data_IF_398399003178
#
_entry.id   IF_398399003178
#
_cell.length_a   1.000
_cell.length_b   1.000
_cell.length_c   1.000
_cell.angle_alpha   90.00
_cell.angle_beta   90.00
_cell.angle_gamma   90.00
#
_symmetry.space_group_name_H-M   'P 1'
#
loop_
_entity.id
_entity.type
_entity.pdbx_description
1 polymer ?
#
# COMPACT_ATOMS: atom_id res chain seq x y z
N UNK A 1 8.13 -69.64 51.40
CA UNK A 1 8.36 -70.98 52.43
C UNK A 1 10.08 -71.16 53.09
N UNK A 2 10.44 -71.06 54.26
CA UNK A 2 11.71 -70.89 55.23
C UNK A 2 11.34 -70.28 55.93
N UNK A 3 10.90 -71.28 56.81
CA UNK A 3 10.59 -71.48 58.12
C UNK A 3 12.16 -71.29 59.41
N UNK A 4 12.07 -70.58 60.04
CA UNK A 4 12.54 -70.28 61.78
C UNK A 4 13.70 -71.32 62.11
N UNK A 5 14.54 -70.96 62.36
CA UNK A 5 15.12 -71.88 63.84
C UNK A 5 15.32 -71.01 64.89
N UNK A 6 14.78 -71.18 66.12
CA UNK A 6 14.60 -70.32 67.31
C UNK A 6 15.82 -70.66 67.84
N UNK A 7 16.63 -69.87 69.10
CA UNK A 7 17.63 -70.15 69.87
C UNK A 7 16.61 -70.49 71.15
N UNK A 8 16.49 -71.58 72.16
CA UNK A 8 16.30 -71.94 73.02
C UNK A 8 16.87 -72.71 73.99
N UNK A 9 17.55 -71.72 75.40
CA UNK A 9 18.08 -72.72 76.50
C UNK A 9 18.49 -71.38 77.14
N UNK A 10 18.29 -71.21 78.44
CA UNK A 10 18.33 -70.69 79.77
C UNK A 10 17.42 -69.47 80.35
N UNK A 11 16.86 -70.91 81.37
CA UNK A 11 15.48 -70.62 82.50
C UNK A 11 16.49 -69.93 83.44
N UNK A 12 16.34 -68.43 84.29
CA UNK A 12 16.29 -68.61 85.42
C UNK A 12 15.95 -67.25 85.68
N UNK A 13 14.23 -67.18 86.31
CA UNK A 13 13.47 -66.29 86.83
C UNK A 13 13.46 -65.19 87.38
N UNK A 14 13.61 -64.09 87.17
CA UNK A 14 13.13 -62.86 88.56
C UNK A 14 12.48 -61.67 87.87
N UNK A 15 11.35 -61.26 88.56
CA UNK A 15 10.71 -59.68 87.64
C UNK A 15 10.68 -59.72 86.37
N UNK A 16 9.21 -59.13 86.03
CA UNK A 16 8.49 -58.64 85.30
C UNK A 16 9.44 -57.48 84.66
N UNK A 17 9.80 -57.36 83.12
CA UNK A 17 10.26 -56.31 82.39
C UNK A 17 9.43 -56.11 81.26
N UNK A 18 8.71 -55.46 80.73
CA UNK A 18 8.06 -54.93 79.92
C UNK A 18 9.17 -55.19 78.36
N UNK A 19 8.61 -56.28 77.99
CA UNK A 19 9.23 -56.00 76.59
C UNK A 19 8.94 -54.90 75.59
N UNK A 20 10.37 -53.96 75.92
CA UNK A 20 9.78 -52.86 75.29
C UNK A 20 9.84 -52.87 73.87
N UNK A 21 8.74 -52.75 72.98
CA UNK A 21 8.26 -52.97 71.76
C UNK A 21 9.66 -51.93 71.63
N UNK A 22 10.26 -52.95 70.48
CA UNK A 22 11.65 -52.46 69.75
C UNK A 22 10.98 -51.70 68.61
N UNK A 23 10.82 -50.33 69.27
CA UNK A 23 10.81 -49.44 68.09
C UNK A 23 11.74 -49.32 67.39
N UNK A 24 12.08 -49.31 65.90
CA UNK A 24 12.66 -48.85 65.12
C UNK A 24 13.62 -47.63 65.43
N UNK A 25 14.49 -48.17 65.38
CA UNK A 25 15.81 -46.84 65.82
C UNK A 25 16.20 -46.77 64.41
N UNK A 26 16.76 -45.31 64.26
CA UNK A 26 17.13 -45.16 63.36
C UNK A 26 18.35 -45.18 63.05
N UNK A 27 19.19 -45.81 61.77
CA UNK A 27 20.51 -46.40 61.54
C UNK A 27 21.17 -44.51 61.02
N UNK A 28 22.00 -44.06 62.10
CA UNK A 28 22.83 -43.28 62.39
C UNK A 28 24.08 -43.44 62.31
N UNK A 29 24.95 -42.65 61.47
CA UNK A 29 26.53 -42.88 61.48
C UNK A 29 26.94 -41.22 62.12
N UNK A 30 28.00 -41.74 62.76
CA UNK A 30 28.58 -40.11 63.59
C UNK A 30 29.38 -39.77 62.60
N UNK A 31 29.90 -38.66 62.74
CA UNK A 31 30.93 -37.53 61.56
C UNK A 31 30.77 -37.66 60.20
N UNK A 32 29.91 -37.90 59.50
CA UNK A 32 30.01 -38.41 58.42
C UNK A 32 30.43 -39.22 57.79
N UNK A 33 30.60 -40.13 58.51
CA UNK A 33 30.66 -42.01 58.20
C UNK A 33 29.14 -42.45 57.52
N UNK A 34 29.73 -43.00 56.43
CA UNK A 34 28.49 -43.72 55.61
C UNK A 34 27.65 -44.66 57.17
N UNK A 35 26.36 -44.33 56.56
CA UNK A 35 25.98 -45.78 56.77
C UNK A 35 25.35 -46.87 55.44
N UNK A 36 26.51 -47.93 55.79
CA UNK A 36 26.06 -48.72 54.22
C UNK A 36 25.09 -49.70 54.25
N UNK A 37 23.92 -49.69 53.57
CA UNK A 37 22.95 -50.61 53.45
C UNK A 37 23.14 -51.49 52.00
N UNK A 38 23.68 -52.68 52.03
CA UNK A 38 23.91 -53.41 50.88
C UNK A 38 25.28 -53.16 49.71
N UNK A 39 26.69 -52.42 50.27
CA UNK A 39 27.49 -52.17 50.22
C UNK A 39 28.11 -52.36 48.55
N UNK A 40 27.68 -53.00 47.68
CA UNK A 40 27.64 -53.13 46.65
C UNK A 40 26.74 -54.25 45.91
N UNK A 41 25.67 -53.63 45.24
CA UNK A 41 24.81 -54.63 44.67
C UNK A 41 25.45 -54.82 43.42
N UNK A 42 26.43 -55.44 42.70
CA UNK A 42 27.17 -55.57 41.39
C UNK A 42 26.37 -56.87 40.98
N UNK A 43 25.12 -56.23 40.84
CA UNK A 43 23.94 -57.27 39.93
C UNK A 43 24.51 -56.85 38.62
N UNK A 44 24.61 -58.12 37.33
CA UNK A 44 24.13 -58.48 35.91
C UNK A 44 23.25 -58.20 35.49
N UNK A 45 21.98 -57.95 36.31
CA UNK A 45 20.46 -58.54 36.62
C UNK A 45 20.10 -57.25 36.15
N UNK A 46 18.74 -56.99 35.56
CA UNK A 46 17.90 -55.95 35.57
C UNK A 46 17.09 -55.55 36.25
N UNK A 47 17.20 -56.04 37.50
CA UNK A 47 16.80 -55.64 39.11
C UNK A 47 17.68 -54.29 39.70
N UNK A 48 16.98 -53.72 40.61
CA UNK A 48 17.22 -52.73 41.45
C UNK A 48 17.97 -53.16 42.96
N UNK A 49 19.21 -52.38 43.19
CA UNK A 49 19.95 -52.60 44.43
C UNK A 49 18.65 -52.24 45.90
N UNK A 50 18.03 -51.21 45.69
CA UNK A 50 17.39 -50.81 46.45
C UNK A 50 15.48 -50.77 46.09
N UNK A 51 14.60 -51.21 46.51
CA UNK A 51 13.56 -51.31 45.79
C UNK A 51 12.33 -50.80 47.61
N UNK A 52 11.72 -49.61 47.01
CA UNK A 52 10.99 -49.64 48.60
C UNK A 52 9.56 -49.06 47.86
N UNK A 53 8.40 -49.44 48.47
CA UNK A 53 7.09 -48.68 48.22
C UNK A 53 6.11 -48.30 49.14
N UNK A 54 5.86 -46.91 48.80
CA UNK A 54 5.30 -46.42 50.07
C UNK A 54 3.33 -45.93 49.87
N UNK A 55 2.43 -46.16 50.29
CA UNK A 55 1.54 -45.96 49.65
C UNK A 55 0.55 -44.42 49.85
N UNK A 56 1.04 -43.70 50.94
CA UNK A 56 1.12 -42.14 51.33
C UNK A 56 1.76 -41.40 51.67
N UNK A 57 2.99 -41.50 51.30
CA UNK A 57 4.45 -40.72 51.72
C UNK A 57 5.23 -40.72 51.09
N UNK A 58 6.52 -40.69 51.23
CA UNK A 58 7.99 -40.23 50.27
C UNK A 58 8.22 -41.95 50.48
N UNK A 59 8.53 -42.56 49.69
CA UNK A 59 9.10 -43.61 49.31
C UNK A 59 10.87 -43.53 49.61
N UNK A 60 11.59 -42.48 49.36
CA UNK A 60 12.63 -41.62 49.52
C UNK A 60 13.22 -40.46 49.96
N UNK A 61 13.78 -40.22 50.94
CA UNK A 61 13.46 -38.67 51.23
C UNK A 61 15.25 -38.43 51.44
N UNK A 62 15.85 -37.47 50.77
CA UNK A 62 16.88 -37.01 50.76
C UNK A 62 16.94 -35.76 50.99
N UNK A 63 17.64 -35.15 52.42
CA UNK A 63 18.10 -33.52 52.60
C UNK A 63 18.93 -33.02 53.11
N UNK A 64 19.51 -32.16 52.88
CA UNK A 64 20.95 -31.19 52.86
C UNK A 64 20.94 -30.07 52.83
N UNK A 65 21.60 -28.90 53.94
CA UNK A 65 21.64 -27.90 54.19
C UNK A 65 22.68 -27.09 53.02
N UNK A 66 23.29 -27.71 53.03
CA UNK A 66 24.56 -27.02 52.09
C UNK A 66 24.90 -27.53 50.90
N UNK A 67 24.49 -29.11 50.37
CA UNK A 67 24.79 -29.37 48.96
C UNK A 67 24.13 -30.70 48.97
N UNK A 68 23.99 -31.45 47.74
CA UNK A 68 22.74 -32.24 47.01
C UNK A 68 22.07 -32.96 48.54
N UNK A 69 21.11 -33.38 48.21
CA UNK A 69 20.05 -34.15 49.27
C UNK A 69 20.03 -35.11 48.41
N UNK A 70 19.76 -35.52 47.16
CA UNK A 70 19.81 -36.95 46.13
C UNK A 70 20.97 -36.50 44.95
N UNK A 71 21.88 -37.14 44.64
CA UNK A 71 22.83 -37.41 43.40
C UNK A 71 22.23 -38.86 42.83
N UNK A 72 22.07 -38.05 41.40
CA UNK A 72 21.65 -39.31 40.31
C UNK A 72 22.53 -39.65 39.27
N UNK A 73 23.85 -40.51 38.84
CA UNK A 73 24.39 -40.50 37.92
C UNK A 73 24.62 -41.69 37.13
N UNK A 74 24.44 -41.59 36.00
CA UNK A 74 24.74 -42.78 35.10
C UNK A 74 25.78 -42.32 33.87
N UNK A 75 26.53 -43.32 33.29
CA UNK A 75 27.41 -42.57 31.79
C UNK A 75 26.81 -42.91 30.88
N UNK A 76 25.82 -43.88 30.67
CA UNK A 76 25.05 -44.22 29.44
C UNK A 76 23.91 -44.25 29.43
N UNK A 77 22.96 -43.75 30.31
CA UNK A 77 21.94 -43.98 30.65
C UNK A 77 21.52 -42.78 31.54
N UNK A 78 19.98 -42.50 31.81
CA UNK A 78 19.28 -41.76 32.94
C UNK A 78 19.54 -41.82 34.64
N UNK A 79 20.29 -40.45 34.91
CA UNK A 79 20.53 -40.64 36.22
C UNK A 79 19.84 -40.20 36.94
N UNK A 80 18.38 -40.47 36.79
CA UNK A 80 17.11 -39.69 37.45
C UNK A 80 15.89 -39.71 36.49
N UNK A 81 15.12 -40.84 36.87
CA UNK A 81 13.86 -41.08 35.74
C UNK A 81 12.73 -40.94 36.89
N UNK A 82 11.71 -39.57 37.02
CA UNK A 82 10.18 -39.80 37.58
C UNK A 82 9.12 -39.96 36.37
N UNK A 83 8.28 -40.49 36.82
CA UNK A 83 6.95 -41.20 36.58
C UNK A 83 6.25 -40.39 37.18
N UNK A 84 4.94 -40.14 36.74
CA UNK A 84 3.29 -39.48 37.52
C UNK A 84 2.52 -39.93 36.14
N UNK A 85 1.12 -40.36 36.32
CA UNK A 85 0.22 -40.32 35.74
C UNK A 85 -0.94 -39.22 35.89
N UNK A 86 -0.48 -38.50 37.16
CA UNK A 86 -1.59 -37.59 37.03
C UNK A 86 -1.19 -36.27 37.44
N UNK A 87 0.08 -36.52 38.06
CA UNK A 87 0.68 -34.58 38.53
C UNK A 87 2.71 -34.95 37.61
N UNK A 88 3.00 -34.20 38.19
CA UNK A 88 4.31 -34.13 37.67
C UNK A 88 4.96 -35.21 38.24
N UNK A 89 5.73 -35.83 37.28
CA UNK A 89 6.47 -36.76 37.38
C UNK A 89 8.14 -36.43 38.35
N UNK A 90 8.57 -34.82 37.92
CA UNK A 90 9.44 -34.76 38.43
C UNK A 90 9.40 -32.78 38.89
N UNK A 91 9.22 -32.65 40.32
CA UNK A 91 9.38 -30.85 40.49
C UNK A 91 10.43 -30.58 41.02
N UNK A 92 10.90 -29.39 40.07
CA UNK A 92 11.99 -28.71 40.80
C UNK A 92 11.88 -27.27 41.33
N UNK A 93 11.77 -26.55 42.47
CA UNK A 93 11.38 -25.27 42.98
C UNK A 93 12.34 -25.16 43.93
N UNK A 94 12.87 -23.36 43.45
CA UNK A 94 13.82 -22.88 43.82
C UNK A 94 13.11 -21.25 44.25
N UNK A 95 13.73 -20.48 45.29
CA UNK A 95 13.18 -19.25 45.55
C UNK A 95 13.97 -17.71 44.93
N UNK A 96 15.42 -18.33 44.66
CA UNK A 96 16.32 -17.54 44.20
C UNK A 96 16.91 -18.08 43.08
N UNK A 97 16.93 -19.36 42.13
CA UNK A 97 17.55 -19.90 40.77
C UNK A 97 16.75 -20.53 40.22
N UNK A 98 17.42 -21.35 39.38
CA UNK A 98 16.22 -22.68 38.74
C UNK A 98 15.96 -23.12 39.48
N UNK A 99 14.63 -23.74 39.66
CA UNK A 99 14.09 -24.53 40.38
C UNK A 99 14.11 -25.86 39.40
N UNK A 100 14.25 -26.19 37.88
CA UNK A 100 15.74 -27.30 37.24
C UNK A 100 16.32 -26.26 36.09
N UNK A 101 17.52 -27.03 36.04
CA UNK A 101 18.52 -26.92 35.26
C UNK A 101 18.93 -27.90 34.05
N UNK A 102 18.49 -27.82 33.03
CA UNK A 102 18.94 -28.45 32.34
C UNK A 102 19.84 -27.96 31.36
N UNK A 103 21.19 -28.77 30.79
CA UNK A 103 22.24 -28.39 29.96
C UNK A 103 22.87 -29.86 29.11
N UNK A 104 23.25 -29.35 27.85
CA UNK A 104 23.35 -30.01 26.76
C UNK A 104 24.45 -29.85 26.44
N UNK A 105 25.65 -30.64 26.28
CA UNK A 105 27.18 -29.86 25.54
C UNK A 105 27.26 -30.76 24.03
N UNK A 106 26.19 -31.77 23.62
CA UNK A 106 25.90 -32.12 22.09
C UNK A 106 25.40 -31.61 21.34
N UNK A 107 25.69 -31.77 20.31
CA UNK A 107 25.36 -30.50 19.24
C UNK A 107 23.53 -31.47 18.95
N UNK A 108 22.36 -30.43 18.89
CA UNK A 108 21.57 -30.92 18.36
C UNK A 108 20.42 -31.35 19.77
N UNK A 109 20.96 -31.31 20.94
CA UNK A 109 20.57 -32.03 21.93
C UNK A 109 19.87 -31.14 22.60
N UNK A 110 18.50 -30.85 23.31
CA UNK A 110 18.16 -29.54 23.98
C UNK A 110 18.56 -29.71 25.41
N UNK A 111 18.82 -28.94 26.23
CA UNK A 111 18.77 -29.26 28.01
C UNK A 111 17.52 -29.73 28.73
N UNK A 112 16.62 -29.16 28.57
CA UNK A 112 15.44 -29.22 29.05
C UNK A 112 14.32 -29.51 27.38
N UNK A 113 14.00 -30.97 27.30
CA UNK A 113 12.81 -31.50 26.33
C UNK A 113 11.58 -30.79 26.98
N UNK A 114 10.42 -30.70 26.32
CA UNK A 114 8.89 -30.70 26.61
C UNK A 114 8.34 -31.31 25.27
N UNK A 115 7.96 -32.46 25.99
CA UNK A 115 6.62 -32.80 24.71
C UNK A 115 5.38 -33.07 25.22
N UNK A 116 4.40 -32.72 24.64
CA UNK A 116 3.05 -32.59 24.65
C UNK A 116 2.33 -32.68 23.41
N UNK A 117 1.09 -33.70 23.58
CA UNK A 117 0.40 -33.83 22.74
C UNK A 117 -1.22 -32.80 22.47
N UNK A 118 -1.17 -32.75 23.78
CA UNK A 118 -2.88 -31.60 24.32
C UNK A 118 -2.73 -30.58 25.00
N UNK A 119 -1.70 -29.75 25.05
CA UNK A 119 -1.60 -28.93 26.15
C UNK A 119 0.31 -27.85 25.50
N UNK A 120 0.89 -27.66 26.74
CA UNK A 120 1.75 -27.01 26.46
C UNK A 120 3.14 -28.02 27.02
N UNK A 121 3.89 -27.64 26.32
CA UNK A 121 5.31 -28.88 26.46
C UNK A 121 6.48 -27.64 27.74
N UNK A 122 5.84 -26.22 27.42
CA UNK A 122 7.00 -25.53 28.13
C UNK A 122 6.10 -24.13 27.95
N UNK A 123 5.36 -24.15 29.44
CA UNK A 123 5.15 -23.13 29.52
C UNK A 123 6.02 -21.83 31.28
N UNK A 124 6.10 -20.60 30.73
CA UNK A 124 6.58 -19.53 32.02
C UNK A 124 5.87 -18.59 31.32
N UNK A 125 5.85 -17.72 32.63
CA UNK A 125 4.90 -16.61 33.63
C UNK A 125 6.35 -15.78 33.90
N UNK A 126 5.80 -14.69 33.90
CA UNK A 126 6.24 -13.42 34.96
C UNK A 126 7.05 -12.25 33.38
N UNK A 127 8.29 -11.35 34.14
CA UNK A 127 8.55 -10.86 32.97
C UNK A 127 9.45 -11.24 32.09
N UNK A 128 9.82 -12.23 31.99
CA UNK A 128 10.39 -13.24 30.69
C UNK A 128 9.59 -15.06 30.96
N UNK A 129 8.72 -15.24 30.36
CA UNK A 129 8.50 -16.41 30.21
C UNK A 129 9.76 -17.30 29.68
N UNK A 130 9.46 -16.87 28.39
CA UNK A 130 10.55 -17.74 27.83
C UNK A 130 11.78 -16.68 26.81
N UNK A 131 12.75 -17.71 27.18
CA UNK A 131 14.13 -17.03 26.21
C UNK A 131 14.64 -17.57 25.31
N UNK A 132 14.76 -17.46 23.93
CA UNK A 132 15.67 -18.67 23.33
C UNK A 132 16.69 -17.33 22.71
N UNK A 133 17.86 -17.56 23.13
CA UNK A 133 19.21 -17.14 22.77
C UNK A 133 19.78 -17.81 21.61
N UNK A 134 20.27 -17.48 20.03
CA UNK A 134 20.89 -18.32 19.65
C UNK A 134 21.95 -17.59 18.61
N UNK A 135 23.19 -17.93 18.53
CA UNK A 135 24.38 -17.11 17.50
C UNK A 135 24.39 -17.47 16.37
N UNK A 136 23.03 -18.37 16.24
CA UNK A 136 23.06 -19.20 14.61
C UNK A 136 21.53 -19.59 14.18
N UNK A 137 20.99 -19.09 13.11
CA UNK A 137 19.35 -19.93 12.88
C UNK A 137 18.71 -19.12 13.88
N UNK A 138 17.73 -20.09 14.27
CA UNK A 138 16.24 -19.33 15.19
C UNK A 138 16.86 -19.53 16.61
N UNK A 139 16.66 -18.27 17.47
CA UNK A 139 16.66 -18.60 19.05
C UNK A 139 15.00 -19.11 19.43
N UNK A 140 13.83 -18.96 18.88
CA UNK A 140 12.79 -19.38 19.16
C UNK A 140 12.19 -19.93 17.31
N UNK A 141 11.61 -21.60 17.44
CA UNK A 141 11.63 -21.63 15.99
C UNK A 141 9.77 -22.06 16.40
N UNK A 142 9.33 -21.72 15.94
CA UNK A 142 7.49 -22.11 15.99
C UNK A 142 6.94 -22.54 14.74
N UNK A 143 6.41 -23.69 14.56
CA UNK A 143 5.68 -24.72 13.24
C UNK A 143 4.61 -24.69 13.74
N UNK A 144 3.53 -23.99 13.15
CA UNK A 144 2.01 -25.08 13.03
C UNK A 144 1.74 -25.38 11.90
N UNK A 145 0.99 -26.50 11.59
CA UNK A 145 0.38 -26.80 10.25
C UNK A 145 -1.07 -26.01 10.46
N UNK A 146 -2.07 -26.24 11.70
CA UNK A 146 -2.97 -25.14 11.59
C UNK A 146 -3.34 -23.87 12.61
N UNK A 147 -3.03 -22.69 12.30
CA UNK A 147 -3.40 -21.95 13.46
C UNK A 147 -1.97 -20.78 13.35
N UNK A 148 -1.28 -20.38 14.78
CA UNK A 148 -0.09 -19.79 14.99
C UNK A 148 1.07 -20.25 15.04
N UNK A 149 2.04 -20.23 14.48
CA UNK A 149 3.29 -21.29 15.09
C UNK A 149 4.14 -19.84 15.80
N UNK A 150 4.14 -18.72 16.02
CA UNK A 150 4.25 -17.64 17.06
C UNK A 150 3.34 -16.60 16.96
N UNK A 151 2.50 -16.14 18.17
CA UNK A 151 1.92 -15.45 18.22
C UNK A 151 2.29 -14.43 19.15
N UNK A 152 1.73 -13.04 19.47
CA UNK A 152 2.63 -11.96 20.26
C UNK A 152 1.37 -11.10 20.62
N UNK A 153 0.87 -10.95 21.67
CA UNK A 153 -0.16 -10.26 22.06
C UNK A 153 0.57 -8.83 23.05
N UNK A 154 0.17 -7.70 22.86
CA UNK A 154 -0.02 -6.52 24.20
C UNK A 154 -1.02 -6.04 23.74
N UNK A 155 -1.47 -5.65 25.53
CA UNK A 155 -2.79 -4.69 25.25
C UNK A 155 -2.26 -3.34 25.30
N UNK A 156 -1.30 -2.54 25.88
CA UNK A 156 -0.41 -1.15 25.78
C UNK A 156 0.65 -0.99 25.13
N UNK A 157 1.38 -1.84 24.46
CA UNK A 157 2.54 -1.73 23.85
C UNK A 157 3.03 -2.79 22.02
N UNK A 158 3.73 -2.98 22.25
CA UNK A 158 4.07 -3.99 20.92
C UNK A 158 3.96 -5.19 21.49
N UNK A 159 3.00 -6.09 20.45
CA UNK A 159 3.46 -7.33 21.00
C UNK A 159 4.02 -8.29 20.50
N UNK A 160 4.95 -8.03 19.09
CA UNK A 160 6.08 -8.62 18.38
C UNK A 160 7.00 -7.31 18.01
N UNK A 161 8.52 -7.20 17.78
CA UNK A 161 9.39 -6.72 17.59
C UNK A 161 10.26 -6.99 16.55
N UNK A 162 10.27 -6.76 15.39
CA UNK A 162 11.55 -7.41 14.54
C UNK A 162 12.67 -6.40 14.18
N UNK A 163 13.71 -6.98 14.89
CA UNK A 163 14.66 -6.04 14.53
C UNK A 163 16.29 -6.67 13.60
N UNK A 164 16.25 -5.59 12.64
CA UNK A 164 17.57 -5.98 11.58
C UNK A 164 18.27 -5.27 11.31
N UNK A 165 19.80 -5.15 11.58
CA UNK A 165 20.94 -4.35 11.05
C UNK A 165 21.09 -4.45 9.30
N UNK A 166 20.62 -5.58 9.26
CA UNK A 166 20.95 -6.06 7.38
C UNK A 166 19.97 -6.73 6.23
N UNK A 167 18.78 -6.87 7.16
CA UNK A 167 18.16 -7.57 6.26
C UNK A 167 16.32 -7.24 7.33
N UNK A 168 15.56 -8.07 6.89
CA UNK A 168 13.89 -7.83 7.28
C UNK A 168 13.63 -7.76 8.53
N UNK A 169 13.74 -7.19 9.41
CA UNK A 169 13.07 -7.20 10.85
C UNK A 169 12.14 -8.23 10.78
N UNK A 170 11.08 -8.26 10.49
CA UNK A 170 9.59 -8.94 9.84
C UNK A 170 9.91 -9.39 8.55
N UNK A 171 9.39 -10.83 8.12
CA UNK A 171 9.21 -10.99 7.04
C UNK A 171 8.01 -11.59 6.49
N UNK A 172 7.44 -11.54 5.68
CA UNK A 172 5.84 -12.78 5.78
C UNK A 172 5.60 -13.16 4.11
N UNK A 173 5.58 -14.26 4.00
CA UNK A 173 5.60 -14.67 3.10
C UNK A 173 3.99 -15.54 2.77
N UNK A 174 3.24 -15.76 1.80
CA UNK A 174 2.18 -16.31 1.88
C UNK A 174 1.73 -16.66 -0.08
N UNK A 175 1.71 -17.77 -0.12
CA UNK A 175 1.88 -18.58 -1.68
C UNK A 175 0.02 -18.60 -1.96
N UNK A 176 -0.70 -18.63 -0.92
CA UNK A 176 -2.43 -18.70 -1.54
C UNK A 176 -3.03 -17.99 -2.05
N UNK A 177 -4.06 -18.04 -2.63
CA UNK A 177 -4.63 -16.98 -3.73
C UNK A 177 -5.26 -15.78 -2.17
N UNK A 178 -5.55 -14.85 -2.29
CA UNK A 178 -6.42 -13.81 -1.37
C UNK A 178 -5.62 -13.78 0.17
N UNK A 179 -4.05 -14.36 0.34
CA UNK A 179 -3.52 -14.20 0.86
C UNK A 179 -2.55 -13.25 1.29
N UNK A 180 -2.39 -12.61 2.61
CA UNK A 180 -1.06 -11.30 3.07
C UNK A 180 -0.20 -12.21 3.36
N UNK A 181 1.26 -11.51 3.05
CA UNK A 181 2.37 -12.27 3.75
C UNK A 181 2.29 -11.74 4.54
N UNK A 182 2.49 -10.42 4.40
CA UNK A 182 2.36 -9.64 6.02
C UNK A 182 0.57 -8.71 6.11
N UNK A 183 0.22 -8.57 6.99
CA UNK A 183 -1.50 -8.08 7.39
C UNK A 183 -0.83 -6.86 8.74
N UNK A 184 -0.78 -5.61 8.44
CA UNK A 184 -0.96 -4.54 9.49
C UNK A 184 -2.55 -3.44 9.36
N UNK A 185 -2.90 -3.36 10.54
CA UNK A 185 -4.35 -3.19 10.60
C UNK A 185 -4.43 -2.34 11.50
N UNK A 186 -4.94 -0.83 11.32
CA UNK A 186 -5.56 -0.36 12.40
C UNK A 186 -6.64 0.47 12.28
N UNK A 187 -7.30 0.40 13.65
CA UNK A 187 -8.78 0.44 13.44
C UNK A 187 -8.91 2.31 14.49
N UNK A 188 -7.73 3.25 14.66
CA UNK A 188 -7.61 4.20 15.43
C UNK A 188 -8.00 4.93 14.20
N UNK A 189 -8.36 6.03 13.90
CA UNK A 189 -8.41 7.18 12.81
C UNK A 189 -7.02 8.00 12.80
N UNK A 190 -6.19 7.90 13.78
CA UNK A 190 -4.66 8.89 13.50
C UNK A 190 -3.36 7.60 13.48
N UNK A 191 -3.88 6.15 13.58
CA UNK A 191 -3.17 5.00 13.91
C UNK A 191 -2.82 5.15 12.35
N UNK A 192 -1.53 4.31 12.02
CA UNK A 192 -0.50 4.09 10.78
C UNK A 192 -0.88 2.40 11.05
N UNK A 193 -1.38 2.12 9.64
CA UNK A 193 -1.19 0.38 9.59
C UNK A 193 0.48 0.03 9.46
N UNK A 194 0.89 0.71 8.61
CA UNK A 194 2.87 0.83 8.11
C UNK A 194 3.18 2.20 8.57
N UNK A 195 4.07 2.26 8.93
CA UNK A 195 4.99 3.76 9.10
C UNK A 195 6.49 3.74 8.82
N UNK A 196 6.99 4.17 8.06
CA UNK A 196 8.04 4.27 7.69
C UNK A 196 8.86 5.43 7.85
N UNK A 197 10.30 5.86 8.33
CA UNK A 197 10.90 6.72 8.57
C UNK A 197 12.12 6.37 7.56
N UNK A 198 13.24 7.33 7.19
CA UNK A 198 14.42 7.51 6.53
C UNK A 198 14.23 8.05 4.95
N UNK A 199 15.17 8.02 4.30
CA UNK A 199 15.91 8.36 2.80
C UNK A 199 15.59 6.68 1.48
N UNK A 200 14.79 5.72 1.98
CA UNK A 200 14.07 5.24 1.04
C UNK A 200 12.47 5.06 0.88
N UNK A 201 11.73 4.36 0.17
CA UNK A 201 10.78 4.09 -0.03
C UNK A 201 9.67 3.68 1.24
N UNK A 202 8.88 4.21 1.78
CA UNK A 202 8.53 3.48 2.98
C UNK A 202 7.12 2.18 2.47
N UNK A 203 6.96 2.49 1.23
CA UNK A 203 5.71 1.26 0.83
C UNK A 203 6.74 1.05 -0.76
N UNK A 204 6.49 0.04 -1.26
CA UNK A 204 7.13 -0.14 -2.37
C UNK A 204 5.86 -1.64 -3.14
N UNK A 205 5.10 -1.43 -3.89
CA UNK A 205 4.03 -1.96 -4.38
C UNK A 205 4.32 -2.56 -6.15
N UNK A 206 4.29 -3.84 -6.12
CA UNK A 206 4.77 -4.05 -7.82
C UNK A 206 3.72 -5.38 -7.59
N UNK A 207 3.35 -5.34 -9.24
CA UNK A 207 2.12 -6.37 -9.41
C UNK A 207 2.49 -6.35 -11.04
N UNK A 208 2.23 -7.86 -11.52
CA UNK A 208 2.23 -8.51 -12.92
C UNK A 208 0.79 -7.97 -13.47
N UNK A 209 -0.26 -7.82 -12.69
CA UNK A 209 -1.79 -8.63 -13.37
C UNK A 209 -2.42 -7.52 -12.60
N UNK A 210 -1.88 -6.89 -11.31
CA UNK A 210 -3.16 -5.77 -10.80
C UNK A 210 -2.81 -4.32 -10.10
N UNK A 211 -3.08 -4.07 -8.98
CA UNK A 211 -2.33 -2.99 -8.51
C UNK A 211 -1.43 -2.85 -7.81
N UNK A 212 -0.08 -2.74 -7.87
CA UNK A 212 0.70 -2.73 -7.12
C UNK A 212 0.96 -2.66 -5.56
N UNK A 213 -0.26 -0.71 -5.29
CA UNK A 213 -0.81 -0.16 -4.47
C UNK A 213 -2.18 0.30 -4.68
N UNK A 214 -3.06 -0.11 -3.81
CA UNK A 214 -4.21 0.48 -3.93
C UNK A 214 -4.85 1.40 -2.47
N UNK A 215 -4.94 2.97 -2.80
CA UNK A 215 -5.46 3.56 -1.62
C UNK A 215 -6.37 3.79 -2.10
N UNK A 216 -7.78 3.45 -0.90
CA UNK A 216 -9.27 3.97 -0.70
C UNK A 216 -9.38 4.86 0.31
N UNK A 217 -10.53 6.09 0.22
CA UNK A 217 -10.92 6.81 1.25
C UNK A 217 -12.29 7.23 1.21
N UNK A 218 -12.91 6.83 1.99
CA UNK A 218 -14.40 7.70 1.82
C UNK A 218 -14.78 9.45 1.65
N UNK A 219 -13.63 10.04 3.23
CA UNK A 219 -13.60 11.28 3.13
C UNK A 219 -12.28 12.31 2.92
N UNK A 220 -11.58 11.20 2.72
CA UNK A 220 -9.81 11.90 2.34
C UNK A 220 -9.14 11.38 1.30
N UNK A 221 -8.13 11.99 0.77
CA UNK A 221 -7.51 10.76 -0.66
C UNK A 221 -7.04 9.63 -0.03
N UNK A 222 -7.32 8.65 -1.00
CA UNK A 222 -6.96 7.08 -1.15
C UNK A 222 -5.52 7.44 -0.69
N UNK A 223 -4.38 8.15 -1.52
CA UNK A 223 -3.41 8.40 -1.59
C UNK A 223 -2.83 9.93 -1.77
N UNK A 224 -1.91 10.21 -0.90
CA UNK A 224 -1.56 11.59 -0.40
C UNK A 224 -0.19 11.70 -0.82
N UNK A 225 0.19 12.23 -2.02
CA UNK A 225 1.82 12.63 -2.22
C UNK A 225 2.30 13.85 -2.04
N UNK A 226 2.96 13.73 -1.47
CA UNK A 226 3.65 15.44 -1.35
C UNK A 226 5.00 15.47 -1.13
N UNK A 227 5.63 16.70 -1.97
CA UNK A 227 7.67 16.85 -2.05
C UNK A 227 7.85 18.36 -1.69
N UNK A 228 9.03 18.56 -1.24
CA UNK A 228 9.11 19.95 -1.51
C UNK A 228 10.17 20.31 -2.59
N UNK A 229 10.96 19.46 -3.35
CA UNK A 229 11.97 19.61 -4.22
C UNK A 229 11.41 18.54 -5.38
N UNK A 230 10.36 17.54 -5.09
CA UNK A 230 10.12 17.24 -6.32
C UNK A 230 8.61 16.68 -6.60
N UNK A 231 8.15 15.68 -7.90
CA UNK A 231 6.99 15.40 -7.78
C UNK A 231 6.48 14.89 -6.44
N UNK A 232 5.64 14.89 -6.02
CA UNK A 232 4.56 13.79 -4.97
C UNK A 232 4.01 12.68 -5.15
N UNK A 233 3.47 12.76 -6.67
CA UNK A 233 3.28 12.06 -7.31
C UNK A 233 3.63 12.17 -8.92
N UNK A 234 3.94 10.87 -9.18
CA UNK A 234 4.67 11.06 -10.64
C UNK A 234 3.98 9.47 -11.43
N UNK A 235 3.74 9.21 -12.81
CA UNK A 235 2.48 8.18 -13.02
C UNK A 235 3.05 8.37 -14.46
N UNK A 236 3.67 7.28 -14.75
CA UNK A 236 4.06 5.94 -16.44
C UNK A 236 3.03 5.28 -16.95
N UNK A 237 2.73 5.60 -17.98
CA UNK A 237 1.67 4.79 -18.27
C UNK A 237 2.89 4.50 -20.05
N UNK A 238 2.81 3.40 -20.48
CA UNK A 238 3.26 2.98 -22.18
C UNK A 238 1.78 3.00 -22.76
N UNK A 239 1.20 2.29 -22.57
CA UNK A 239 -0.42 1.83 -23.07
C UNK A 239 -1.61 2.35 -22.87
N UNK A 240 -1.30 3.48 -21.72
CA UNK A 240 -2.12 3.97 -21.30
C UNK A 240 -2.16 5.01 -20.31
N UNK A 241 -3.10 6.45 -19.80
CA UNK A 241 -2.43 7.59 -18.85
C UNK A 241 -1.92 6.70 -17.71
N UNK A 242 -1.09 7.85 -17.87
CA UNK A 242 -0.07 7.59 -16.46
C UNK A 242 -0.88 7.86 -15.21
N UNK A 243 -1.31 8.76 -15.39
CA UNK A 243 -2.55 9.48 -13.83
C UNK A 243 -3.69 9.99 -14.63
N UNK A 244 -4.57 9.19 -14.26
CA UNK A 244 -5.96 9.73 -14.62
C UNK A 244 -7.07 10.32 -13.82
N UNK A 245 -7.56 11.36 -13.57
CA UNK A 245 -8.63 11.81 -12.55
C UNK A 245 -9.89 12.22 -13.08
N UNK A 246 -10.52 11.32 -12.12
CA UNK A 246 -12.41 11.39 -12.76
C UNK A 246 -13.06 12.05 -11.14
N UNK A 247 -14.38 13.18 -11.46
CA UNK A 247 -14.96 13.46 -10.18
C UNK A 247 -16.47 14.02 -10.98
N UNK A 248 -17.50 13.54 -10.44
CA UNK A 248 -18.61 13.74 -10.62
C UNK A 248 -19.34 15.40 -10.15
N UNK A 249 -18.71 15.82 -9.64
CA UNK A 249 -19.14 17.06 -8.59
C UNK A 249 -17.90 17.97 -8.77
N UNK A 250 -16.59 17.56 -9.61
CA UNK A 250 -15.79 19.10 -9.54
C UNK A 250 -14.29 18.42 -10.04
N UNK A 251 -13.28 18.96 -10.31
CA UNK A 251 -12.12 18.86 -11.02
C UNK A 251 -11.80 17.35 -11.01
N UNK A 252 -11.37 16.51 -11.80
CA UNK A 252 -10.61 15.35 -11.53
C UNK A 252 -9.33 15.64 -11.94
N UNK A 253 -8.53 16.77 -12.49
CA UNK A 253 -7.59 16.99 -12.14
C UNK A 253 -7.27 18.41 -12.06
N UNK A 254 -6.67 18.74 -10.47
CA UNK A 254 -6.47 20.28 -10.38
C UNK A 254 -5.37 20.74 -10.36
N UNK A 255 -4.81 21.46 -11.43
CA UNK A 255 -3.62 21.84 -11.26
C UNK A 255 -3.09 23.49 -11.25
N UNK A 256 -2.20 23.83 -10.30
CA UNK A 256 -2.01 25.30 -9.45
C UNK A 256 -0.42 25.34 -9.49
N UNK A 257 -0.16 26.53 -10.16
CA UNK A 257 1.07 26.96 -10.06
C UNK A 257 1.36 28.50 -10.68
N UNK A 258 2.56 28.80 -10.03
CA UNK A 258 3.62 30.21 -9.94
C UNK A 258 3.20 30.28 -12.15
N UNK A 259 4.04 29.16 -12.36
CA UNK A 259 3.88 28.67 -13.78
C UNK A 259 3.17 27.89 -14.34
N UNK A 260 3.21 26.81 -14.99
CA UNK A 260 2.45 26.33 -15.23
C UNK A 260 1.50 25.46 -14.78
N UNK A 261 0.53 25.22 -14.26
CA UNK A 261 -0.57 24.84 -13.31
C UNK A 261 -0.94 22.96 -13.80
N UNK A 262 -1.28 23.14 -15.51
CA UNK A 262 -1.25 22.11 -15.81
C UNK A 262 -0.25 22.25 -17.57
N UNK A 263 -0.04 21.30 -18.26
CA UNK A 263 0.55 21.51 -19.36
C UNK A 263 0.54 20.18 -19.89
N UNK A 264 0.24 20.48 -21.14
CA UNK A 264 -0.52 19.42 -22.24
C UNK A 264 0.60 19.49 -23.56
N UNK A 265 1.13 18.58 -24.36
CA UNK A 265 2.22 17.97 -25.45
C UNK A 265 1.51 16.66 -25.58
N UNK A 266 1.85 17.18 -27.29
CA UNK A 266 1.76 15.41 -28.31
C UNK A 266 2.82 16.10 -29.20
N UNK A 267 3.19 14.93 -29.96
CA UNK A 267 3.92 14.90 -31.16
C UNK A 267 2.98 14.62 -32.85
N UNK A 268 1.98 13.69 -31.97
CA UNK A 268 0.63 13.60 -33.18
C UNK A 268 -0.76 13.96 -33.00
N UNK A 269 -0.90 13.95 -31.99
CA UNK A 269 -2.28 14.47 -31.49
C UNK A 269 -2.24 15.48 -30.33
N UNK A 270 -3.72 15.87 -30.32
CA UNK A 270 -3.73 17.05 -29.26
C UNK A 270 -2.94 16.91 -28.18
N UNK A 271 -2.44 17.65 -27.68
CA UNK A 271 -1.77 17.83 -26.06
C UNK A 271 -2.92 18.32 -25.04
N UNK A 272 -3.70 18.93 -25.08
CA UNK A 272 -4.73 19.14 -25.02
C UNK A 272 -6.35 18.94 -25.62
N UNK A 273 -6.82 18.22 -24.94
CA UNK A 273 -8.58 18.23 -25.73
C UNK A 273 -9.71 18.29 -24.47
N UNK A 274 -10.54 19.79 -25.30
CA UNK A 274 -11.44 19.55 -23.74
C UNK A 274 -12.58 20.00 -24.82
N UNK A 275 -13.66 19.53 -24.12
CA UNK A 275 -15.27 19.13 -24.65
C UNK A 275 -16.10 19.51 -23.39
N UNK A 276 -17.21 19.94 -23.76
CA UNK A 276 -18.09 19.76 -22.54
C UNK A 276 -19.22 20.04 -23.81
N UNK A 277 -20.44 19.82 -23.17
CA UNK A 277 -21.90 19.95 -23.43
C UNK A 277 -22.93 20.87 -23.16
N UNK A 278 -22.65 21.59 -22.55
CA UNK A 278 -22.83 22.94 -21.81
C UNK A 278 -22.34 24.27 -21.66
N UNK A 279 -21.00 23.82 -21.25
CA UNK A 279 -19.88 25.53 -21.01
C UNK A 279 -19.00 25.30 -22.27
N UNK A 280 -18.18 26.14 -21.65
CA UNK A 280 -16.30 26.12 -23.08
C UNK A 280 -16.05 24.33 -22.67
N UNK A 281 -15.59 23.86 -23.87
CA UNK A 281 -14.72 22.67 -23.20
C UNK A 281 -13.44 23.03 -23.13
N UNK A 282 -12.81 24.28 -23.81
CA UNK A 282 -11.73 25.12 -23.17
C UNK A 282 -12.08 26.41 -22.95
N UNK A 283 -11.63 27.29 -21.98
CA UNK A 283 -11.52 28.37 -20.85
C UNK A 283 -10.37 29.03 -20.97
N UNK A 284 -9.77 29.72 -21.35
CA UNK A 284 -8.92 30.54 -20.69
C UNK A 284 -9.41 32.07 -21.05
N UNK A 285 -9.12 32.62 -19.49
CA UNK A 285 -8.47 34.04 -19.42
C UNK A 285 -7.49 34.63 -18.64
N UNK A 286 -7.52 35.74 -18.98
CA UNK A 286 -5.98 37.02 -18.58
C UNK A 286 -6.37 38.36 -18.40
N UNK A 287 -5.69 38.62 -17.04
CA UNK A 287 -6.03 39.79 -16.59
C UNK A 287 -4.85 40.84 -17.55
N UNK A 288 -4.02 40.13 -18.21
CA UNK A 288 -2.84 40.93 -18.13
C UNK A 288 -2.27 40.51 -19.66
N UNK A 289 -2.80 39.72 -20.23
CA UNK A 289 -2.69 39.01 -21.35
C UNK A 289 -2.95 38.09 -22.27
N UNK A 290 -3.37 37.53 -23.45
CA UNK A 290 -4.34 36.54 -24.23
C UNK A 290 -4.58 35.37 -23.14
N UNK A 291 -5.56 35.12 -22.80
CA UNK A 291 -6.54 34.26 -22.58
C UNK A 291 -6.46 32.76 -23.01
N UNK A 292 -6.21 32.88 -24.22
CA UNK A 292 -5.91 32.05 -25.86
C UNK A 292 -4.60 32.71 -26.38
N UNK A 293 -3.83 32.17 -27.07
CA UNK A 293 -3.53 32.23 -27.62
C UNK A 293 -2.68 31.34 -28.43
N UNK A 294 -3.05 30.64 -30.09
CA UNK A 294 -3.10 30.07 -31.32
C UNK A 294 -2.18 30.21 -31.92
N UNK A 295 -1.48 29.72 -32.02
CA UNK A 295 -0.29 29.60 -33.11
C UNK A 295 -0.10 28.41 -34.22
N UNK A 296 0.03 29.16 -35.40
CA UNK A 296 0.70 27.63 -36.57
C UNK A 296 1.10 28.37 -37.70
N UNK A 297 2.25 27.84 -38.01
CA UNK A 297 2.81 27.89 -39.14
C UNK A 297 2.45 27.35 -40.42
N UNK A 298 1.66 26.26 -40.48
CA UNK A 298 1.33 25.99 -42.04
C UNK A 298 -0.60 25.67 -42.07
N UNK A 299 -1.29 26.03 -40.64
CA UNK A 299 -2.39 26.09 -40.72
C UNK A 299 -3.04 27.41 -39.93
N UNK A 300 -4.65 27.48 -39.98
CA UNK A 300 -4.79 28.23 -39.06
C UNK A 300 -4.48 27.86 -37.43
N UNK A 301 -3.68 29.30 -36.77
CA UNK A 301 -4.08 29.03 -34.91
C UNK A 301 -5.22 28.70 -34.54
N UNK A 302 -5.91 29.28 -35.01
CA UNK A 302 -7.34 29.16 -34.14
C UNK A 302 -8.65 29.11 -35.66
N UNK A 303 -9.59 28.28 -35.19
CA UNK A 303 -10.61 27.89 -36.45
C UNK A 303 -11.90 27.84 -35.63
N UNK A 304 -12.95 28.93 -35.99
CA UNK A 304 -13.87 29.58 -35.23
C UNK A 304 -14.80 28.64 -35.58
N UNK A 305 -16.13 27.70 -35.70
CA UNK A 305 -17.31 27.44 -36.46
C UNK A 305 -18.05 27.17 -35.44
N UNK A 306 -19.80 27.65 -36.24
CA UNK A 306 -20.86 27.24 -35.39
C UNK A 306 -21.45 27.22 -36.76
N UNK A 307 -22.50 26.11 -36.65
CA UNK A 307 -23.56 25.42 -37.29
C UNK A 307 -24.80 26.66 -37.29
N UNK A 308 -24.87 27.20 -36.23
CA UNK A 308 -26.25 27.89 -35.94
C UNK A 308 -26.12 29.24 -35.08
N UNK A 309 -24.84 29.63 -35.23
CA UNK A 309 -24.17 30.83 -34.26
C UNK A 309 -23.21 31.53 -34.88
N UNK A 310 -22.70 32.53 -34.03
CA UNK A 310 -21.39 33.38 -34.32
C UNK A 310 -20.34 32.02 -34.06
N UNK A 311 -19.46 31.96 -35.44
CA UNK A 311 -18.07 30.88 -35.08
C UNK A 311 -17.45 31.81 -34.30
N UNK A 312 -16.70 33.18 -34.47
CA UNK A 312 -16.27 34.43 -33.89
C UNK A 312 -16.74 34.95 -33.32
N UNK A 313 -16.55 35.36 -31.85
CA UNK A 313 -17.21 36.79 -31.86
C UNK A 313 -15.70 37.62 -31.58
N UNK A 314 -16.01 38.58 -31.60
CA UNK A 314 -15.13 39.55 -31.40
C UNK A 314 -15.32 40.90 -30.89
N UNK A 315 -15.46 40.96 -29.56
CA UNK A 315 -15.60 42.68 -28.78
C UNK A 315 -14.56 43.30 -28.11
N UNK A 316 -14.48 44.80 -28.46
CA UNK A 316 -13.84 45.38 -27.12
C UNK A 316 -14.81 46.84 -27.17
N UNK A 317 -14.66 46.96 -25.53
CA UNK A 317 -15.46 48.06 -25.15
C UNK A 317 -15.31 49.34 -25.88
N UNK A 318 -14.17 49.66 -25.59
CA UNK A 318 -13.09 51.15 -25.92
C UNK A 318 -12.03 50.79 -26.77
N UNK A 319 -11.50 49.47 -27.29
CA UNK A 319 -10.36 49.21 -27.97
C UNK A 319 -10.96 48.42 -29.55
N UNK A 320 -9.70 48.31 -29.83
CA UNK A 320 -9.95 47.08 -31.01
C UNK A 320 -10.75 45.66 -31.41
N UNK A 321 -12.19 45.32 -31.52
CA UNK A 321 -12.17 44.13 -31.52
C UNK A 321 -11.64 43.09 -32.25
N UNK A 322 -11.48 43.67 -33.98
CA UNK A 322 -10.41 42.72 -34.69
C UNK A 322 -9.22 44.00 -35.05
N UNK A 323 -8.72 42.95 -35.38
CA UNK A 323 -7.46 43.80 -36.03
C UNK A 323 -7.44 42.66 -37.49
N UNK A 324 -7.00 42.77 -38.28
CA UNK A 324 -6.24 41.87 -39.55
C UNK A 324 -5.12 42.58 -39.66
N UNK A 325 -3.88 41.39 -39.78
CA UNK A 325 -2.69 42.00 -40.27
C UNK A 325 -2.45 41.35 -41.46
N UNK A 326 -2.37 41.71 -42.81
CA UNK A 326 -2.10 40.78 -43.97
C UNK A 326 -3.31 40.50 -44.71
N UNK A 327 -3.41 40.13 -45.41
CA UNK A 327 -4.75 39.70 -46.92
C UNK A 327 -5.82 39.27 -45.82
N UNK A 328 -6.93 40.18 -45.86
CA UNK A 328 -8.62 39.47 -45.23
C UNK A 328 -8.78 39.14 -46.48
N UNK A 329 -9.74 37.75 -46.32
CA UNK A 329 -10.58 37.31 -47.69
C UNK A 329 -12.17 37.09 -46.46
N UNK A 330 -13.14 37.63 -47.74
CA UNK A 330 -14.38 37.34 -47.71
C UNK A 330 -14.91 36.53 -48.65
N UNK A 331 -16.07 35.56 -47.95
CA UNK A 331 -17.01 34.78 -49.75
C UNK A 331 -17.35 35.53 -50.15
N UNK A 332 -17.89 36.73 -49.97
CA UNK A 332 -18.78 38.02 -49.84
C UNK A 332 -18.62 39.15 -50.59
N UNK A 333 -17.26 39.18 -51.01
CA UNK A 333 -16.48 40.02 -51.58
C UNK A 333 -15.82 39.70 -52.90
N UNK A 334 -15.75 40.89 -53.80
CA UNK A 334 -14.99 40.32 -55.09
C UNK A 334 -15.22 41.44 -56.10
N UNK A 335 -14.74 41.14 -57.41
CA UNK A 335 -14.92 41.72 -58.17
C UNK A 335 -15.23 41.61 -59.72
N UNK A 336 -15.68 42.43 -60.17
CA UNK A 336 -16.62 42.31 -61.27
C UNK A 336 -16.94 43.53 -62.80
N UNK A 337 -17.88 43.24 -63.84
CA UNK A 337 -17.84 44.27 -64.47
C UNK A 337 -19.17 44.28 -64.92
N UNK A 338 -19.29 45.78 -65.66
CA UNK A 338 -20.42 45.78 -65.99
C UNK A 338 -19.62 46.00 -67.70
N UNK A 339 -20.52 44.93 -68.46
CA UNK A 339 -19.91 44.63 -70.08
C UNK A 339 -20.10 45.95 -70.53
N UNK A 340 -19.62 46.38 -71.90
CA UNK A 340 -19.52 47.71 -72.66
C UNK A 340 -20.87 47.82 -73.17
N UNK A 341 -21.89 48.47 -73.50
CA UNK A 341 -22.96 48.48 -73.62
C UNK A 341 -24.37 48.25 -73.30
N UNK A 342 -24.33 47.81 -71.98
CA UNK A 342 -24.99 47.12 -71.22
C UNK A 342 -25.14 48.23 -69.41
N UNK A 343 -26.52 48.54 -69.17
CA UNK A 343 -25.95 49.21 -67.68
C UNK A 343 -26.19 48.30 -66.70
N UNK A 344 -25.99 47.15 -66.91
CA UNK A 344 -26.12 46.60 -65.52
C UNK A 344 -25.22 45.18 -65.33
N UNK A 345 -24.54 44.58 -64.77
CA UNK A 345 -24.17 43.47 -64.00
C UNK A 345 -25.00 42.63 -63.26
N UNK A 346 -25.88 41.70 -63.24
CA UNK A 346 -25.60 40.38 -61.71
C UNK A 346 -24.58 39.97 -61.89
N UNK A 347 -24.45 39.87 -60.64
CA UNK A 347 -23.40 39.00 -60.13
C UNK A 347 -23.99 37.77 -58.86
N UNK A 348 -23.59 36.68 -59.69
CA UNK A 348 -24.23 34.89 -58.87
C UNK A 348 -23.34 34.58 -57.98
N UNK A 349 -23.59 33.66 -57.27
CA UNK A 349 -22.90 32.64 -56.19
C UNK A 349 -22.42 33.74 -54.86
N UNK A 350 -22.85 34.95 -54.62
CA UNK A 350 -23.00 35.13 -53.43
C UNK A 350 -23.96 35.29 -52.41
N UNK A 351 -23.81 34.71 -51.54
CA UNK A 351 -24.92 35.27 -50.29
C UNK A 351 -25.36 36.52 -50.09
N UNK A 352 -26.84 36.48 -50.33
CA UNK A 352 -27.62 38.09 -50.09
C UNK A 352 -29.23 37.60 -49.06
N UNK A 353 -29.05 38.26 -47.85
CA UNK A 353 -30.21 37.94 -47.64
C UNK A 353 -31.02 39.41 -47.80
N UNK A 354 -32.19 39.33 -47.45
CA UNK A 354 -33.33 40.88 -47.16
C UNK A 354 -32.86 42.09 -46.81
N UNK A 355 -31.90 41.80 -46.02
CA UNK A 355 -31.49 42.41 -44.86
C UNK A 355 -29.98 43.12 -45.48
N UNK A 356 -29.31 42.43 -46.36
CA UNK A 356 -28.16 43.28 -46.33
C UNK A 356 -27.45 44.19 -47.37
N UNK A 357 -26.51 44.84 -46.77
CA UNK A 357 -25.95 46.10 -47.63
C UNK A 357 -24.92 45.74 -48.71
N UNK A 358 -25.63 46.31 -50.12
CA UNK A 358 -24.31 45.84 -50.69
C UNK A 358 -23.46 47.18 -51.10
N UNK A 359 -22.14 47.22 -51.48
CA UNK A 359 -21.24 48.15 -51.11
C UNK A 359 -20.63 47.77 -52.80
N UNK A 360 -20.87 49.03 -53.61
CA UNK A 360 -20.25 48.79 -54.97
C UNK A 360 -19.31 50.03 -54.91
N UNK A 361 -17.90 49.44 -55.54
CA UNK A 361 -17.04 51.20 -55.72
C UNK A 361 -16.70 50.55 -57.38
N UNK A 362 -16.66 51.12 -57.77
CA UNK A 362 -15.56 51.70 -59.33
C UNK A 362 -14.73 51.22 -59.24
N UNK A 363 -13.69 50.50 -60.45
CA UNK A 363 -12.26 50.59 -60.31
C UNK A 363 -11.98 51.29 -61.14
N UNK A 364 -12.06 52.25 -61.33
CA UNK A 364 -11.14 53.33 -62.20
C UNK A 364 -12.33 53.97 -63.16
N UNK A 365 -12.26 55.16 -64.05
CA UNK A 365 -13.19 55.96 -64.68
C UNK A 365 -13.93 55.36 -65.53
N UNK A 366 -15.44 55.05 -65.24
CA UNK A 366 -16.19 54.49 -65.98
C UNK A 366 -16.34 55.32 -67.57
N UNK A 367 -16.30 56.65 -67.60
CA UNK A 367 -16.74 56.88 -68.36
C UNK A 367 -17.54 58.33 -68.05
N UNK A 368 -17.65 59.29 -69.15
CA UNK A 368 -18.18 60.47 -69.29
C UNK A 368 -19.07 60.37 -68.44
N UNK A 369 -20.02 60.81 -67.26
CA UNK A 369 -21.76 60.74 -66.46
C UNK A 369 -21.85 59.58 -66.26
N UNK A 370 -21.01 58.15 -66.35
CA UNK A 370 -21.13 57.44 -65.69
C UNK A 370 -21.11 56.87 -64.35
N UNK A 371 -22.07 56.03 -63.33
CA UNK A 371 -21.61 55.96 -62.56
C UNK A 371 -22.22 55.07 -62.12
N UNK A 372 -22.50 53.94 -60.48
CA UNK A 372 -23.25 53.61 -60.08
C UNK A 372 -24.88 54.20 -59.51
N UNK A 373 -26.02 54.06 -60.67
CA UNK A 373 -27.67 54.18 -60.09
C UNK A 373 -28.13 53.87 -59.18
N UNK A 374 -27.71 51.85 -58.36
CA UNK A 374 -27.99 51.69 -57.14
C UNK A 374 -27.50 49.80 -57.51
N UNK A 375 -27.19 49.41 -56.31
CA UNK A 375 -27.20 47.83 -56.41
C UNK A 375 -28.21 47.53 -55.52
N UNK A 376 -28.84 45.89 -56.33
CA UNK A 376 -30.25 45.57 -55.51
C UNK A 376 -30.01 43.88 -55.40
N UNK A 377 -30.84 43.46 -54.28
CA UNK A 377 -30.66 41.83 -54.67
C UNK A 377 -31.49 41.24 -55.47
N UNK A 378 -31.02 40.43 -56.07
CA UNK A 378 -31.92 39.81 -57.13
C UNK A 378 -32.32 38.39 -56.69
N UNK A 379 -31.71 37.90 -55.75
CA UNK A 379 -31.51 36.47 -55.71
C UNK A 379 -30.84 36.04 -54.31
N UNK A 380 -31.50 35.14 -53.25
CA UNK A 380 -30.60 34.63 -52.27
C UNK A 380 -29.16 34.23 -52.55
N UNK A 381 -28.56 34.38 -53.58
CA UNK A 381 -27.58 34.37 -54.11
C UNK A 381 -26.96 35.38 -55.55
N UNK A 382 -27.73 36.17 -55.25
CA UNK A 382 -27.19 37.25 -56.49
C UNK A 382 -27.80 38.54 -56.19
N UNK A 383 -26.30 39.27 -56.74
CA UNK A 383 -27.16 40.86 -56.74
C UNK A 383 -27.27 41.33 -57.81
N UNK A 384 -27.48 42.72 -58.28
CA UNK A 384 -27.70 43.50 -59.28
C UNK A 384 -26.84 45.09 -59.25
N UNK A 385 -25.89 44.79 -60.37
CA UNK A 385 -25.18 46.24 -59.86
C UNK A 385 -26.14 47.33 -61.61
N UNK A 386 -26.33 48.00 -61.08
CA UNK A 386 -27.10 49.19 -62.04
C UNK A 386 -26.42 50.46 -62.34
N UNK A 387 -25.85 50.78 -63.66
CA UNK A 387 -25.55 52.18 -63.58
C UNK A 387 -26.43 53.26 -64.53
N UNK A 388 -26.13 54.16 -63.94
CA UNK A 388 -26.86 55.57 -64.40
C UNK A 388 -27.17 55.51 -66.37
N UNK A 389 -26.09 55.06 -67.14
CA UNK A 389 -26.33 55.09 -68.69
C UNK A 389 -25.73 53.89 -68.93
N UNK A 390 -25.45 53.57 -69.71
CA UNK A 390 -24.64 52.51 -70.77
C UNK A 390 -23.16 52.73 -70.35
N UNK A 391 -22.99 51.34 -70.51
CA UNK A 391 -21.41 51.37 -69.70
C UNK A 391 -20.44 51.69 -71.39
N UNK A 392 -19.90 52.85 -72.07
CA UNK A 392 -18.90 53.00 -72.79
C UNK A 392 -18.06 51.99 -73.28
N UNK A 393 -17.35 51.26 -72.07
CA UNK A 393 -16.24 50.68 -71.75
C UNK A 393 -16.84 49.27 -70.96
N UNK A 394 -15.91 48.45 -70.59
CA UNK A 394 -16.18 47.49 -69.27
C UNK A 394 -16.04 48.13 -68.36
N UNK A 395 -16.83 48.46 -67.71
CA UNK A 395 -16.83 49.57 -66.20
C UNK A 395 -16.71 48.30 -64.89
N UNK A 396 -15.29 47.89 -64.56
CA UNK A 396 -14.98 47.42 -63.61
C UNK A 396 -15.16 47.92 -62.20
N UNK A 397 -15.84 47.06 -61.66
CA UNK A 397 -15.60 47.32 -59.71
C UNK A 397 -15.82 46.04 -59.36
N UNK A 398 -15.23 46.76 -57.65
CA UNK A 398 -15.41 45.96 -56.33
C UNK A 398 -16.75 45.65 -55.76
N UNK A 399 -16.93 44.90 -55.05
CA UNK A 399 -17.97 44.44 -53.98
C UNK A 399 -17.60 43.75 -52.71
N UNK A 400 -18.86 44.47 -51.77
CA UNK A 400 -18.62 43.49 -50.78
C UNK A 400 -20.24 43.67 -49.92
N UNK A 401 -20.43 42.72 -49.77
CA UNK A 401 -22.06 42.04 -49.31
C UNK A 401 -21.65 42.36 -47.89
N UNK A 402 -22.43 42.47 -46.78
CA UNK A 402 -22.54 42.54 -45.63
C UNK A 402 -23.87 42.07 -45.16
N UNK A 403 -23.85 40.81 -44.65
CA UNK A 403 -25.44 40.40 -44.53
C UNK A 403 -26.02 40.67 -43.38
#
# INVERSE_FOLDING_TARGET
>A
MGRRRAILAGLAAIAGTLVPAVLPRDAEAADGDAVLVGKRAVGSTSYPAIWGWNHSGKGVRGESNLAIGVDGYSRDNVGVSGFSQEQAGVVGTSTNAWGVYGGANANGHPGVWGNNSNGYGCQGTGRIGVLGSSQAQYGVHGISETGHGVLGTSGDNVGVVGDSLRGDGVAGHASGDETAGVRATNSSALGYGCHATGGKAGVCGQSEGGKGVDGYSIAGPGVYGKSEQASGIEGHGINGPGISGYSESSDGIYGSSSVNGVAGASFSGHGVDGKSTEGAGVYGSSGTSCGVLGESVSYAGVIGHSANATGVLARSESGTALKVEGVSRFSTAGKAYVRRGSTYRIVTGVPVSTGSAIIVTLQGYPGYGVSVAYAVRASARSFKVVLNKRAPRNVFFSYFVVN
#
